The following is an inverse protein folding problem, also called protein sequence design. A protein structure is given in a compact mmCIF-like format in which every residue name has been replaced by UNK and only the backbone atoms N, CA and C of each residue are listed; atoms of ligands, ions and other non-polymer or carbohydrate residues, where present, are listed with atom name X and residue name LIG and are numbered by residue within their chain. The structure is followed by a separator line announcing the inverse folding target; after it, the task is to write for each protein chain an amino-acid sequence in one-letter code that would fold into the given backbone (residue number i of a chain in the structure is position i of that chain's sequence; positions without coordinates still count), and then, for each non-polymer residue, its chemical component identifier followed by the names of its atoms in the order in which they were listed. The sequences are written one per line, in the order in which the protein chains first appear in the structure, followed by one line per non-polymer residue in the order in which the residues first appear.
data_IF_524741512806
#
_entry.id   IF_524741512806
#
_cell.length_a   1.000
_cell.length_b   1.000
_cell.length_c   1.000
_cell.angle_alpha   90.00
_cell.angle_beta   90.00
_cell.angle_gamma   90.00
#
_symmetry.space_group_name_H-M   'P 1'
#
loop_
_entity.id
_entity.type
_entity.pdbx_description
1 polymer ?
#
# COMPACT_ATOMS: atom_id res chain seq x y z
N UNK A 1 7.69 -6.64 -4.44
CA UNK A 1 7.20 -6.87 -3.04
C UNK A 1 6.53 -8.39 -2.77
N UNK A 2 7.06 -8.58 -1.61
CA UNK A 2 6.03 -10.37 -1.65
C UNK A 2 4.76 -10.50 -1.61
N UNK A 3 4.05 -11.54 -2.21
CA UNK A 3 2.69 -11.24 -2.13
C UNK A 3 2.39 -12.39 -0.82
N UNK A 4 1.34 -12.47 -0.23
CA UNK A 4 0.87 -13.29 1.01
C UNK A 4 1.32 -14.98 0.74
N UNK A 5 0.18 -15.08 -0.81
CA UNK A 5 0.00 -16.02 -1.17
C UNK A 5 1.27 -16.85 -1.78
N UNK A 6 2.52 -15.96 -2.52
CA UNK A 6 3.69 -16.70 -2.67
C UNK A 6 4.52 -17.10 -1.58
N UNK A 7 4.17 -16.24 -0.10
CA UNK A 7 5.02 -16.86 0.68
C UNK A 7 4.41 -17.57 1.57
N UNK A 8 3.06 -18.13 1.63
CA UNK A 8 2.51 -19.20 1.90
C UNK A 8 3.03 -20.54 0.83
N UNK A 9 3.28 -20.63 -0.37
CA UNK A 9 3.62 -21.35 -0.96
C UNK A 9 5.20 -21.40 -0.70
N UNK A 10 5.42 -20.66 -0.51
CA UNK A 10 7.04 -20.84 -0.47
C UNK A 10 7.38 -21.49 1.15
N UNK A 11 6.46 -21.36 2.37
CA UNK A 11 6.16 -21.78 3.38
C UNK A 11 6.41 -22.94 3.05
N UNK A 12 4.94 -23.72 2.29
CA UNK A 12 4.31 -25.37 1.85
C UNK A 12 6.01 -25.89 1.86
N UNK A 13 6.36 -25.53 0.52
CA UNK A 13 7.73 -26.09 0.12
C UNK A 13 8.82 -26.19 1.38
N UNK A 14 9.15 -24.84 2.11
CA UNK A 14 9.99 -25.39 3.01
C UNK A 14 9.99 -26.05 4.09
N UNK A 15 8.48 -25.91 4.52
CA UNK A 15 7.87 -27.14 5.39
C UNK A 15 8.03 -28.54 5.01
N UNK A 16 7.88 -28.73 3.31
CA UNK A 16 7.53 -30.17 2.98
C UNK A 16 9.68 -30.42 2.98
N UNK A 17 10.02 -29.49 3.00
CA UNK A 17 11.92 -29.33 2.43
C UNK A 17 12.29 -30.29 4.14
N UNK A 18 11.65 -29.38 5.52
CA UNK A 18 12.01 -29.26 6.31
C UNK A 18 11.55 -30.85 7.09
N UNK A 19 10.48 -31.37 6.50
CA UNK A 19 10.15 -33.24 7.04
C UNK A 19 10.90 -33.96 6.49
N UNK A 20 11.46 -33.43 5.22
CA UNK A 20 12.30 -34.53 4.47
C UNK A 20 13.85 -34.77 5.12
N UNK A 21 14.18 -33.68 5.64
CA UNK A 21 15.21 -33.17 6.29
C UNK A 21 14.86 -34.16 7.82
N UNK A 22 14.27 -33.81 8.70
CA UNK A 22 13.65 -34.46 9.62
C UNK A 22 13.65 -36.24 9.31
N UNK A 23 13.21 -36.78 8.47
CA UNK A 23 13.18 -37.81 7.94
C UNK A 23 14.93 -38.37 7.28
N UNK A 24 15.56 -37.84 7.23
CA UNK A 24 16.85 -38.30 7.05
C UNK A 24 17.51 -37.80 8.31
N UNK A 25 17.47 -36.97 9.17
CA UNK A 25 17.99 -37.01 10.73
C UNK A 25 17.60 -38.18 11.32
N UNK A 26 16.13 -38.82 11.38
CA UNK A 26 16.09 -39.87 12.04
C UNK A 26 16.88 -41.28 11.34
N UNK A 27 16.90 -41.44 10.11
CA UNK A 27 17.56 -42.25 8.96
C UNK A 27 19.16 -42.47 9.59
N UNK A 28 19.73 -41.10 9.42
CA UNK A 28 21.30 -41.30 10.24
C UNK A 28 21.39 -41.59 11.68
N UNK A 29 20.57 -41.40 12.25
CA UNK A 29 20.52 -42.21 13.69
C UNK A 29 19.98 -43.56 13.54
N UNK A 30 19.49 -43.86 12.59
CA UNK A 30 19.36 -46.09 12.81
C UNK A 30 20.62 -46.09 12.05
N UNK A 31 20.78 -45.68 11.23
CA UNK A 31 21.72 -45.92 10.02
C UNK A 31 23.76 -45.62 10.94
N UNK A 32 23.60 -45.34 11.71
CA UNK A 32 24.49 -44.50 12.37
C UNK A 32 25.56 -43.37 12.00
N UNK A 33 25.27 -42.75 10.86
CA UNK A 33 25.93 -41.68 10.23
C UNK A 33 27.01 -41.13 11.09
N UNK A 34 28.08 -40.58 10.62
CA UNK A 34 28.85 -39.96 11.88
C UNK A 34 28.26 -38.91 11.94
N UNK A 35 28.07 -37.95 10.75
CA UNK A 35 26.97 -36.91 11.16
C UNK A 35 25.56 -36.18 11.17
N UNK A 36 25.00 -37.65 12.06
CA UNK A 36 23.75 -37.12 12.31
C UNK A 36 23.20 -36.29 13.59
N UNK A 37 24.15 -36.17 13.95
CA UNK A 37 24.27 -34.61 15.32
C UNK A 37 23.87 -33.44 14.48
N UNK A 38 24.72 -32.77 13.14
CA UNK A 38 24.77 -32.06 12.35
C UNK A 38 23.22 -32.08 11.52
N UNK A 39 22.55 -33.39 11.17
CA UNK A 39 21.37 -33.01 10.54
C UNK A 39 20.31 -32.35 11.49
N UNK A 40 20.30 -33.19 13.31
CA UNK A 40 19.42 -32.30 13.79
C UNK A 40 19.82 -31.13 13.98
N UNK A 41 20.59 -30.25 13.71
CA UNK A 41 20.63 -28.79 14.05
C UNK A 41 20.28 -28.23 12.75
N UNK A 42 20.39 -29.16 11.79
CA UNK A 42 19.81 -28.41 10.24
C UNK A 42 18.47 -28.44 9.96
N UNK A 43 17.96 -29.56 10.70
CA UNK A 43 16.11 -29.57 11.01
C UNK A 43 16.13 -28.54 12.10
N UNK A 44 16.41 -28.50 12.91
CA UNK A 44 15.98 -27.55 14.08
C UNK A 44 15.85 -25.88 13.05
N UNK A 45 17.35 -25.26 12.49
CA UNK A 45 17.20 -24.31 11.49
C UNK A 45 15.86 -24.14 10.56
N UNK A 46 15.64 -25.26 10.21
CA UNK A 46 14.66 -25.11 8.85
C UNK A 46 13.65 -25.24 9.48
N UNK A 47 13.31 -25.53 11.02
CA UNK A 47 11.84 -25.29 11.17
C UNK A 47 11.42 -24.22 11.96
N UNK A 48 12.53 -23.28 12.14
CA UNK A 48 12.38 -22.16 12.46
C UNK A 48 12.54 -21.33 11.33
N UNK A 49 13.28 -21.31 10.21
CA UNK A 49 13.26 -20.62 9.04
C UNK A 49 11.40 -21.06 8.37
N UNK A 50 11.21 -22.41 8.30
CA UNK A 50 9.80 -22.43 7.75
C UNK A 50 8.91 -22.02 8.66
N UNK A 51 8.84 -21.65 9.85
CA UNK A 51 8.02 -21.16 10.92
C UNK A 51 7.63 -19.62 10.98
N UNK A 52 8.73 -18.98 10.26
CA UNK A 52 9.26 -17.48 9.68
C UNK A 52 8.69 -17.26 8.74
N UNK A 53 8.80 -18.28 7.50
CA UNK A 53 8.23 -17.63 6.76
C UNK A 53 6.93 -18.19 6.68
N UNK A 54 5.80 -18.79 7.02
CA UNK A 54 4.51 -18.94 7.36
C UNK A 54 4.29 -17.73 8.43
N UNK A 55 4.84 -16.64 9.09
CA UNK A 55 4.51 -16.01 10.38
C UNK A 55 3.99 -14.69 9.40
N UNK A 56 5.38 -14.71 8.51
CA UNK A 56 5.23 -13.80 7.61
C UNK A 56 4.45 -13.71 6.23
N UNK A 57 3.68 -14.56 5.97
CA UNK A 57 3.13 -15.13 5.00
C UNK A 57 1.37 -14.04 5.51
N UNK A 58 1.36 -14.65 7.18
CA UNK A 58 0.05 -14.27 7.22
C UNK A 58 0.06 -12.71 7.81
N UNK A 59 0.81 -11.74 8.26
CA UNK A 59 1.10 -10.52 8.04
C UNK A 59 1.59 -9.52 7.97
N UNK A 60 1.91 -9.44 6.40
CA UNK A 60 2.37 -8.92 5.50
C UNK A 60 0.98 -8.38 5.44
N UNK A 61 1.14 -6.80 5.39
CA UNK A 61 -0.19 -6.34 4.98
C UNK A 61 -0.02 -5.50 3.43
N UNK A 62 -0.48 -6.24 2.40
CA UNK A 62 -0.27 -5.57 1.24
C UNK A 62 -1.00 -4.77 1.23
N UNK A 63 -0.19 -3.15 0.43
CA UNK A 63 -1.12 -1.95 0.53
C UNK A 63 -2.13 -2.35 -0.70
N UNK A 64 -3.37 -1.88 -0.54
CA UNK A 64 -4.35 -1.54 -1.83
C UNK A 64 -4.16 -0.76 -2.33
N UNK A 65 -4.11 -1.19 -4.05
CA UNK A 65 -3.79 -0.79 -4.84
C UNK A 65 -5.44 -0.19 -5.92
N UNK A 66 -5.63 0.61 -6.03
CA UNK A 66 -6.90 1.30 -6.57
C UNK A 66 -6.59 1.75 -8.15
N UNK A 67 -6.74 0.55 -8.98
CA UNK A 67 -6.92 0.78 -10.39
C UNK A 67 -6.96 2.39 -10.80
N UNK A 68 -6.38 2.70 -12.08
CA UNK A 68 -6.06 4.10 -12.35
C UNK A 68 -5.76 4.84 -12.08
N UNK A 69 -5.75 4.78 -10.85
CA UNK A 69 -4.61 5.76 -9.64
C UNK A 69 -3.47 6.60 -10.14
N UNK A 70 -3.63 7.89 -10.18
CA UNK A 70 -2.35 8.14 -10.50
C UNK A 70 -1.05 8.70 -8.94
N UNK A 71 0.41 8.77 -9.82
CA UNK A 71 1.08 8.86 -8.89
C UNK A 71 0.61 10.58 -8.38
N UNK A 72 1.09 11.01 -7.32
CA UNK A 72 0.63 12.24 -6.69
C UNK A 72 1.51 12.70 -5.57
N UNK A 73 1.58 13.64 -5.39
CA UNK A 73 2.62 14.47 -4.36
C UNK A 73 1.77 14.88 -3.22
N UNK A 74 1.87 14.57 -1.43
CA UNK A 74 1.69 15.75 -1.03
C UNK A 74 2.38 17.26 -0.91
N UNK A 75 2.10 18.24 -1.04
CA UNK A 75 2.58 19.24 -1.12
C UNK A 75 1.73 20.27 0.31
N UNK A 76 0.93 20.18 1.14
CA UNK A 76 0.20 20.71 2.10
C UNK A 76 -0.33 19.77 3.28
N UNK A 77 0.09 19.26 4.21
CA UNK A 77 -0.61 19.13 5.28
C UNK A 77 -1.05 19.89 6.73
N UNK A 78 -1.77 19.92 7.15
CA UNK A 78 -2.09 21.37 8.55
C UNK A 78 -1.69 20.08 9.72
N UNK A 79 -1.31 18.63 9.76
CA UNK A 79 -1.06 17.82 10.77
C UNK A 79 -2.78 17.69 11.45
N UNK A 80 -3.78 17.97 10.75
CA UNK A 80 -4.99 17.67 11.59
C UNK A 80 -6.25 16.70 10.46
N UNK A 81 -7.40 18.24 9.78
CA UNK A 81 -8.06 17.20 8.85
C UNK A 81 -8.16 17.40 7.45
N UNK A 82 -6.99 18.44 7.13
CA UNK A 82 -6.75 18.72 5.53
C UNK A 82 -5.53 18.64 5.30
N UNK A 83 -5.29 17.48 3.89
CA UNK A 83 -4.12 17.29 3.24
C UNK A 83 -4.39 17.96 1.51
N UNK A 84 -3.61 18.39 0.95
CA UNK A 84 -3.65 18.64 -0.37
C UNK A 84 -2.26 17.86 -0.89
N UNK A 85 -3.29 17.26 -2.09
CA UNK A 85 -2.02 16.50 -2.79
C UNK A 85 -2.20 17.00 -4.54
N UNK A 86 -0.82 16.76 -5.19
CA UNK A 86 -0.61 17.31 -6.55
C UNK A 86 -0.45 16.39 -7.55
N UNK A 87 -1.61 16.40 -8.46
CA UNK A 87 -1.39 15.29 -9.52
C UNK A 87 -0.66 15.69 -11.04
N UNK A 88 -0.36 15.37 -11.85
CA UNK A 88 0.27 16.29 -14.02
C UNK A 88 -1.23 16.85 -14.22
N UNK A 89 -1.53 17.79 -15.22
CA UNK A 89 -2.26 18.56 -15.65
C UNK A 89 -2.91 17.94 -16.56
N UNK A 90 -2.06 16.83 -16.98
CA UNK A 90 -2.93 15.89 -17.98
C UNK A 90 -3.48 14.54 -17.46
N UNK A 91 -4.68 14.90 -16.66
CA UNK A 91 -5.28 13.79 -16.18
C UNK A 91 -7.17 13.68 -16.54
N UNK A 92 -7.23 12.51 -16.39
CA UNK A 92 -8.89 12.63 -16.42
C UNK A 92 -9.74 12.15 -15.45
N UNK A 93 -11.49 13.03 -15.41
CA UNK A 93 -11.97 12.32 -14.53
C UNK A 93 -11.87 11.10 -13.43
N UNK A 94 -12.18 9.78 -14.19
CA UNK A 94 -12.03 8.91 -13.36
C UNK A 94 -10.96 9.19 -13.16
N UNK A 95 -9.68 9.03 -13.33
CA UNK A 95 -7.84 8.87 -12.64
C UNK A 95 -8.47 9.37 -11.72
N UNK A 96 -8.74 11.21 -11.78
CA UNK A 96 -8.90 11.96 -10.57
C UNK A 96 -9.82 11.38 -9.02
N UNK A 97 -10.09 10.68 -10.06
CA UNK A 97 -11.61 10.01 -8.70
C UNK A 97 -10.94 8.50 -7.83
N UNK A 98 -10.07 7.88 -8.89
CA UNK A 98 -9.40 6.48 -8.78
C UNK A 98 -8.19 7.35 -7.81
N UNK A 99 -7.71 8.15 -7.67
CA UNK A 99 -6.09 8.95 -7.30
C UNK A 99 -7.01 9.50 -5.49
N UNK A 100 -7.72 9.79 -5.68
CA UNK A 100 -8.72 10.45 -4.38
C UNK A 100 -8.89 9.01 -3.45
N UNK A 101 -9.25 8.01 -4.38
CA UNK A 101 -9.86 6.82 -3.23
C UNK A 101 -8.72 6.39 -2.89
N UNK A 102 -7.07 6.01 -4.10
CA UNK A 102 -6.17 5.74 -3.31
C UNK A 102 -6.10 6.76 -2.11
N UNK A 103 -5.61 8.02 -2.30
CA UNK A 103 -5.04 9.25 -1.95
C UNK A 103 -5.76 8.76 -0.42
N UNK A 104 -7.27 8.49 0.04
CA UNK A 104 -7.60 8.37 1.23
C UNK A 104 -7.28 6.50 1.62
N UNK A 105 -7.20 5.54 1.20
CA UNK A 105 -6.83 4.67 1.19
C UNK A 105 -5.23 4.98 2.26
N UNK A 106 -4.13 5.58 1.76
CA UNK A 106 -2.84 5.82 2.06
C UNK A 106 -2.75 6.91 3.06
N UNK A 107 -3.85 7.92 3.50
CA UNK A 107 -3.32 8.76 4.19
C UNK A 107 -4.66 9.22 5.22
N UNK A 108 -4.44 7.80 6.56
CA UNK A 108 -5.70 7.62 7.72
C UNK A 108 -5.28 8.23 8.72
N UNK A 109 -4.24 9.04 8.99
CA UNK A 109 -3.56 9.68 10.38
C UNK A 109 -4.36 10.53 10.98
N UNK A 110 -4.99 10.43 12.35
CA UNK A 110 -5.67 11.77 12.89
C UNK A 110 -3.93 12.44 13.12
N UNK A 111 -3.84 13.79 12.75
CA UNK A 111 -2.75 14.44 12.68
C UNK A 111 -2.99 14.93 14.27
N UNK A 112 -1.73 15.49 14.71
CA UNK A 112 -1.60 16.05 16.15
C UNK A 112 -2.47 17.34 16.21
N UNK A 113 -2.59 17.86 15.26
CA UNK A 113 -3.70 19.24 15.65
C UNK A 113 -5.22 18.70 15.55
N UNK A 114 -5.19 17.49 15.56
CA UNK A 114 -6.51 16.26 15.25
C UNK A 114 -7.67 17.15 16.53
N UNK A 115 -7.74 18.28 16.78
CA UNK A 115 -8.83 18.44 17.92
C UNK A 115 -9.85 17.44 18.05
N UNK A 116 -10.20 16.25 17.83
CA UNK A 116 -11.48 15.59 17.88
C UNK A 116 -12.15 15.95 16.62
N UNK A 117 -11.43 16.55 15.44
CA UNK A 117 -11.75 16.31 14.26
C UNK A 117 -12.04 14.88 13.62
N UNK A 118 -13.44 14.19 13.59
CA UNK A 118 -13.29 12.98 13.14
C UNK A 118 -13.05 12.75 11.47
N UNK A 119 -13.15 14.17 10.53
CA UNK A 119 -12.88 13.38 9.59
C UNK A 119 -11.50 14.29 8.64
N UNK A 120 -11.37 13.38 7.98
CA UNK A 120 -9.94 14.17 6.70
C UNK A 120 -10.08 14.69 5.62
N UNK A 121 -10.14 15.63 5.15
CA UNK A 121 -10.77 16.25 3.41
C UNK A 121 -9.26 16.32 2.78
N UNK A 122 -9.26 15.37 2.14
CA UNK A 122 -7.99 15.36 1.15
C UNK A 122 -8.52 16.31 -0.49
N UNK A 123 -7.59 17.30 -0.28
CA UNK A 123 -8.26 17.62 -1.81
C UNK A 123 -6.88 17.76 -2.91
N UNK A 124 -7.18 17.24 -3.90
CA UNK A 124 -6.27 17.18 -5.05
C UNK A 124 -6.43 18.45 -6.03
N UNK A 125 -5.12 18.74 -6.42
CA UNK A 125 -4.99 19.86 -7.03
C UNK A 125 -4.01 19.12 -8.69
N UNK A 126 -4.06 20.14 -9.47
CA UNK A 126 -2.88 20.44 -10.44
C UNK A 126 -2.53 21.69 -10.52
N UNK A 127 -1.24 21.74 -11.35
CA UNK A 127 -1.03 23.31 -11.40
C UNK A 127 -1.02 23.58 -13.16
N UNK A 128 -1.48 24.37 -13.80
CA UNK A 128 -1.77 24.79 -14.60
C UNK A 128 -0.89 25.94 -15.19
N UNK A 129 -0.64 26.38 -16.01
CA UNK A 129 0.10 27.21 -16.82
C UNK A 129 -0.66 28.03 -18.16
N UNK A 130 -1.56 29.01 -17.84
CA UNK A 130 -1.95 29.82 -18.44
C UNK A 130 -1.44 30.45 -19.33
N UNK A 131 -0.40 30.83 -19.01
CA UNK A 131 0.70 31.94 -19.75
C UNK A 131 2.39 31.69 -19.43
N UNK A 132 2.51 32.20 -20.08
CA UNK A 132 4.36 31.61 -19.86
C UNK A 132 4.84 32.59 -18.60
N UNK A 133 5.34 32.15 -17.53
CA UNK A 133 5.70 32.71 -16.22
C UNK A 133 4.94 32.46 -15.29
N UNK A 134 3.39 32.23 -15.61
CA UNK A 134 2.56 32.38 -14.79
C UNK A 134 1.72 31.07 -14.27
N UNK A 135 1.99 30.11 -12.60
CA UNK A 135 1.47 28.99 -12.67
C UNK A 135 0.08 29.23 -11.25
N UNK A 136 -1.07 28.55 -12.30
CA UNK A 136 -2.06 28.52 -11.39
C UNK A 136 -2.42 27.52 -10.47
N UNK A 137 -2.90 26.97 -9.06
CA UNK A 137 -3.68 25.84 -8.62
C UNK A 137 -4.31 25.43 -9.06
N UNK A 138 -4.57 24.52 -10.02
CA UNK A 138 -6.17 24.14 -10.06
C UNK A 138 -6.97 23.02 -9.40
N UNK A 139 -7.70 23.16 -8.74
CA UNK A 139 -8.44 22.06 -7.58
C UNK A 139 -9.68 20.69 -8.85
N UNK A 140 -9.07 19.82 -8.67
CA UNK A 140 -9.92 18.89 -9.87
C UNK A 140 -10.92 17.99 -8.55
N UNK A 141 -10.96 17.79 -7.28
CA UNK A 141 -11.72 17.28 -6.67
C UNK A 141 -11.02 17.48 -5.32
N UNK A 142 -11.95 16.42 -4.70
CA UNK A 142 -11.61 16.17 -2.72
C UNK A 142 -12.56 15.05 -2.37
N UNK A 143 -11.94 14.30 -1.26
CA UNK A 143 -12.95 13.30 -0.73
C UNK A 143 -12.41 13.75 0.69
N UNK A 144 -13.64 13.11 1.48
CA UNK A 144 -13.73 13.30 2.59
C UNK A 144 -14.00 11.94 3.26
N UNK A 145 -13.07 11.48 4.35
CA UNK A 145 -13.10 10.13 4.89
C UNK A 145 -12.73 10.33 6.77
N UNK A 146 -13.67 9.25 7.52
CA UNK A 146 -13.40 9.45 8.60
C UNK A 146 -11.68 9.03 9.05
N UNK A 147 -11.50 9.66 9.97
CA UNK A 147 -10.10 9.74 10.79
C UNK A 147 -10.10 8.27 11.86
N UNK A 148 -11.41 7.61 12.36
CA UNK A 148 -11.08 6.76 13.05
C UNK A 148 -11.51 5.21 12.10
N UNK A 149 -11.79 5.38 10.92
CA UNK A 149 -12.46 3.86 10.37
C UNK A 149 -11.38 3.99 9.24
N UNK A 150 -10.26 2.46 8.96
CA UNK A 150 -9.30 2.91 7.92
C UNK A 150 -9.91 2.63 6.93
N UNK A 151 -10.56 2.13 6.39
CA UNK A 151 -11.53 1.75 5.18
C UNK A 151 -13.15 2.72 5.54
N UNK A 152 -13.21 3.54 4.72
CA UNK A 152 -14.86 4.06 5.09
C UNK A 152 -15.39 3.69 3.65
N UNK A 153 -16.40 3.28 3.83
CA UNK A 153 -17.26 2.90 3.19
C UNK A 153 -17.89 4.00 2.54
N UNK A 154 -18.32 4.98 4.02
CA UNK A 154 -19.17 6.36 3.66
C UNK A 154 -18.48 7.52 3.11
N UNK A 155 -17.03 7.15 2.56
CA UNK A 155 -15.95 8.70 2.57
C UNK A 155 -16.79 9.23 1.24
N UNK A 156 -17.03 10.21 1.05
CA UNK A 156 -17.88 11.39 0.21
C UNK A 156 -16.40 11.92 -0.91
N UNK A 157 -16.66 11.46 -1.84
CA UNK A 157 -16.22 12.35 -3.13
C UNK A 157 -17.00 13.05 -3.89
N UNK A 158 -16.28 14.22 -3.94
CA UNK A 158 -16.85 15.48 -4.83
C UNK A 158 -15.99 15.89 -6.06
N UNK A 159 -16.20 15.64 -7.60
CA UNK A 159 -15.13 16.20 -8.55
C UNK A 159 -15.74 17.52 -9.12
N UNK A 160 -14.77 18.40 -9.36
CA UNK A 160 -15.38 19.45 -9.78
C UNK A 160 -15.35 19.75 -11.42
N UNK A 161 -16.20 19.06 -11.98
CA UNK A 161 -15.48 18.80 -13.40
C UNK A 161 -15.69 19.73 -14.35
N UNK A 162 -15.81 21.32 -14.35
CA UNK A 162 -15.97 22.50 -14.12
C UNK A 162 -14.61 22.82 -14.72
N UNK A 163 -13.75 22.51 -13.94
CA UNK A 163 -12.46 22.66 -14.15
C UNK A 163 -11.52 22.25 -15.07
N UNK A 164 -12.13 20.73 -15.34
CA UNK A 164 -11.41 19.65 -16.27
C UNK A 164 -11.14 20.74 -17.66
N UNK A 165 -12.43 21.39 -17.70
CA UNK A 165 -11.86 22.48 -19.33
C UNK A 165 -10.85 23.08 -19.13
N UNK A 166 -10.25 23.70 -17.92
CA UNK A 166 -9.00 24.31 -18.30
C UNK A 166 -7.93 23.80 -18.22
N UNK A 167 -7.78 22.23 -18.21
CA UNK A 167 -6.62 21.42 -18.22
C UNK A 167 -6.12 21.77 -19.81
N UNK A 168 -4.85 21.57 -20.14
CA UNK A 168 -4.11 21.40 -21.33
C UNK A 168 -4.80 19.97 -22.13
N UNK A 169 -4.92 20.34 -23.25
CA UNK A 169 -5.65 19.41 -24.31
C UNK A 169 -4.43 18.23 -24.47
N UNK A 170 -4.76 17.42 -24.56
CA UNK A 170 -3.30 16.38 -25.23
C UNK A 170 -3.37 16.75 -26.41
N UNK A 171 -1.85 16.98 -26.80
CA UNK A 171 -1.12 17.56 -28.39
C UNK A 171 -1.43 16.14 -28.67
N UNK A 172 -2.32 16.37 -29.53
CA UNK A 172 -2.60 14.66 -30.40
C UNK A 172 -1.20 14.31 -31.23
#
# INVERSE_FOLDING_TARGET
MFEPAQLLTDAQWSGILTIVVGILAVLGFVLKWGFRFRLVGITGFMAVLTTGIFALSLAIYTRPNVPGALHYSRIFDTASSQVVIVVPPTVTEPQVEATLRQAAIDLYSSGRMSQGEPLLTIRLRTNVHPEPGVSEPLYLGEIQRSLAVREDADATIKIYRENFARLPQPVA
#
